data_IF_748824491729
#
_entry.id   IF_748824491729
#
_cell.length_a   1.000
_cell.length_b   1.000
_cell.length_c   1.000
_cell.angle_alpha   90.00
_cell.angle_beta   90.00
_cell.angle_gamma   90.00
#
_symmetry.space_group_name_H-M   'P 1'
#
loop_
_entity.id
_entity.type
_entity.pdbx_description
1 polymer ?
#
# COMPACT_ATOMS: atom_id res chain seq x y z
N UNK A 1 13.08 12.57 26.32
CA UNK A 1 12.29 11.54 25.41
C UNK A 1 13.84 10.70 24.23
N UNK A 2 13.77 9.67 24.20
CA UNK A 2 14.92 8.86 22.76
C UNK A 2 14.97 9.56 22.08
N UNK A 3 15.86 9.51 20.99
CA UNK A 3 15.99 10.39 19.83
C UNK A 3 15.10 9.85 19.01
N UNK A 4 14.36 10.50 17.88
CA UNK A 4 14.19 9.18 16.65
C UNK A 4 14.84 8.74 15.95
N UNK A 5 14.39 7.27 15.61
CA UNK A 5 15.31 6.43 14.61
C UNK A 5 15.43 6.90 13.29
N UNK A 6 14.20 7.59 12.66
CA UNK A 6 14.34 8.28 11.26
C UNK A 6 13.60 9.40 11.96
N UNK A 7 14.11 10.76 11.15
CA UNK A 7 13.66 12.28 11.31
C UNK A 7 13.68 12.82 9.83
N UNK A 8 12.56 13.31 9.18
CA UNK A 8 12.49 13.96 7.92
C UNK A 8 11.95 15.19 8.06
N UNK A 9 12.76 16.46 7.72
CA UNK A 9 12.76 17.99 8.35
C UNK A 9 12.18 18.37 6.64
N UNK A 10 11.15 18.93 6.35
CA UNK A 10 10.86 19.51 5.12
C UNK A 10 11.24 19.25 4.23
N UNK A 11 11.52 17.75 3.77
CA UNK A 11 12.12 17.30 2.54
C UNK A 11 11.31 17.64 1.23
N UNK A 12 12.37 18.04 0.37
CA UNK A 12 11.57 18.51 -0.93
C UNK A 12 12.56 17.85 -1.48
N UNK A 13 11.86 17.54 -2.96
CA UNK A 13 12.74 16.62 -4.01
C UNK A 13 11.90 17.05 -5.58
N UNK A 14 13.03 17.72 -6.30
CA UNK A 14 12.61 17.73 -7.98
C UNK A 14 13.34 17.26 -8.59
N UNK A 15 12.73 16.66 -9.75
CA UNK A 15 13.77 16.03 -10.88
C UNK A 15 13.90 17.25 -12.33
N UNK A 16 14.76 17.71 -12.85
CA UNK A 16 14.91 18.03 -14.00
C UNK A 16 14.15 17.14 -15.17
N UNK A 17 13.00 17.82 -16.43
CA UNK A 17 12.24 17.48 -17.39
C UNK A 17 13.05 17.51 -18.30
N UNK A 18 13.53 16.21 -19.34
CA UNK A 18 14.37 16.28 -20.84
C UNK A 18 15.60 15.45 -20.71
N UNK A 19 15.68 14.90 -21.61
CA UNK A 19 16.81 13.87 -21.43
C UNK A 19 18.32 14.57 -20.80
N UNK A 20 19.14 13.56 -20.28
CA UNK A 20 19.97 14.04 -19.58
C UNK A 20 20.96 13.91 -20.45
N UNK A 21 21.39 14.95 -21.38
CA UNK A 21 22.34 15.45 -22.22
C UNK A 21 23.52 15.73 -21.31
N UNK A 22 24.74 15.08 -21.72
CA UNK A 22 25.86 15.46 -20.88
C UNK A 22 26.06 16.52 -21.03
N UNK A 23 25.84 17.73 -20.05
CA UNK A 23 26.38 19.37 -20.09
C UNK A 23 27.85 19.41 -20.35
N UNK A 24 27.76 19.97 -21.90
CA UNK A 24 29.37 20.13 -22.72
C UNK A 24 29.44 21.50 -22.38
N UNK A 25 31.12 21.89 -21.68
CA UNK A 25 31.47 22.91 -21.47
C UNK A 25 31.48 24.12 -22.29
N UNK A 26 30.87 23.66 -23.57
CA UNK A 26 30.28 24.85 -24.41
C UNK A 26 28.67 25.43 -24.08
N UNK A 27 28.22 24.84 -23.43
CA UNK A 27 26.86 25.42 -22.92
C UNK A 27 27.18 26.47 -21.27
N UNK A 28 28.00 25.73 -20.62
CA UNK A 28 28.33 26.78 -19.67
C UNK A 28 28.78 27.76 -19.49
N UNK A 29 29.76 28.32 -21.58
CA UNK A 29 30.33 29.48 -21.35
C UNK A 29 29.33 30.34 -22.46
N UNK A 30 28.21 29.63 -23.44
CA UNK A 30 27.16 30.14 -23.69
C UNK A 30 26.35 31.33 -23.11
N UNK A 31 26.04 29.98 -21.59
CA UNK A 31 25.02 30.97 -20.62
C UNK A 31 25.83 31.85 -19.50
N UNK A 32 27.56 31.90 -20.37
CA UNK A 32 28.32 32.88 -19.52
C UNK A 32 27.83 34.17 -19.94
N UNK A 33 28.12 34.25 -21.47
CA UNK A 33 27.92 35.81 -22.27
C UNK A 33 26.65 35.78 -22.34
N UNK A 34 25.54 34.65 -22.25
CA UNK A 34 23.69 35.27 -22.22
C UNK A 34 24.02 35.98 -21.06
N UNK A 35 24.20 36.46 -20.11
CA UNK A 35 23.86 36.87 -18.76
C UNK A 35 23.98 38.18 -19.19
N UNK A 36 25.05 38.97 -19.72
CA UNK A 36 25.41 40.30 -19.91
C UNK A 36 23.99 40.79 -20.26
N UNK A 37 23.48 40.63 -21.23
CA UNK A 37 21.85 40.49 -22.27
C UNK A 37 20.69 40.96 -22.02
N UNK A 38 20.10 39.87 -20.87
CA UNK A 38 18.83 39.48 -20.20
C UNK A 38 18.31 39.86 -18.96
N UNK A 39 17.26 40.60 -18.98
CA UNK A 39 16.69 41.07 -17.60
C UNK A 39 15.92 39.53 -17.15
N UNK A 40 16.53 39.20 -15.67
CA UNK A 40 15.89 37.94 -14.82
C UNK A 40 14.71 37.98 -14.94
N UNK A 41 13.80 37.56 -15.98
CA UNK A 41 12.42 36.99 -15.30
C UNK A 41 12.54 35.50 -14.84
N UNK A 42 11.77 35.53 -13.89
CA UNK A 42 12.13 34.44 -13.01
C UNK A 42 11.18 33.14 -13.41
N UNK A 43 9.87 33.97 -14.59
CA UNK A 43 9.00 32.56 -15.02
C UNK A 43 9.57 31.62 -15.95
N UNK A 44 11.09 31.53 -16.69
CA UNK A 44 11.14 30.45 -17.43
C UNK A 44 11.87 29.31 -16.93
N UNK A 45 12.02 29.59 -15.68
CA UNK A 45 13.05 28.29 -14.85
C UNK A 45 12.44 27.09 -14.75
N UNK A 46 11.39 27.07 -14.05
CA UNK A 46 10.32 26.61 -13.42
C UNK A 46 9.64 25.27 -14.50
N UNK A 47 9.21 25.80 -15.79
CA UNK A 47 8.55 24.77 -16.42
C UNK A 47 9.66 23.09 -16.67
N UNK A 48 10.84 23.16 -16.54
CA UNK A 48 11.38 22.39 -16.52
C UNK A 48 12.39 21.75 -15.61
N UNK A 49 10.91 21.31 -14.84
CA UNK A 49 11.22 20.76 -13.30
C UNK A 49 10.00 20.52 -12.97
N UNK A 50 9.97 18.84 -12.29
CA UNK A 50 8.72 18.20 -11.84
C UNK A 50 9.47 18.04 -10.25
N UNK A 51 8.52 18.85 -9.29
CA UNK A 51 8.64 18.23 -7.73
C UNK A 51 8.13 16.65 -7.69
N UNK A 52 9.00 15.78 -7.17
CA UNK A 52 8.48 14.70 -6.57
C UNK A 52 8.00 14.27 -5.17
N UNK A 53 8.19 15.25 -4.40
CA UNK A 53 8.35 15.50 -2.95
C UNK A 53 8.05 17.44 -2.66
N UNK A 54 7.41 17.43 -1.91
CA UNK A 54 7.02 19.13 -1.46
C UNK A 54 6.83 19.08 -0.19
N UNK A 55 8.05 19.61 0.91
CA UNK A 55 8.12 19.93 2.36
C UNK A 55 7.28 18.57 3.15
N UNK A 56 8.11 17.29 2.84
CA UNK A 56 7.31 16.38 3.87
C UNK A 56 8.11 16.31 4.81
N UNK A 57 7.62 16.07 6.05
CA UNK A 57 8.02 16.23 7.58
C UNK A 57 7.19 14.90 8.19
N UNK A 58 8.47 14.33 8.65
CA UNK A 58 7.57 13.09 9.99
C UNK A 58 9.12 12.81 10.69
N UNK A 59 8.72 11.94 11.84
CA UNK A 59 9.92 11.11 12.34
C UNK A 59 9.42 9.42 12.33
N UNK A 60 10.06 8.43 12.79
CA UNK A 60 10.35 7.20 13.13
C UNK A 60 10.49 6.73 14.39
N UNK A 61 9.90 6.54 15.63
CA UNK A 61 10.75 5.76 16.66
C UNK A 61 11.17 4.67 16.31
N UNK A 62 12.32 4.26 17.83
CA UNK A 62 12.74 2.70 17.56
C UNK A 62 11.84 2.11 17.84
N UNK A 63 11.91 0.99 16.73
CA UNK A 63 10.83 -0.15 16.86
C UNK A 63 9.89 -0.05 16.41
N UNK A 64 9.35 1.37 15.33
CA UNK A 64 8.18 1.39 15.31
C UNK A 64 7.73 1.08 13.60
N UNK A 65 6.72 0.36 13.17
CA UNK A 65 6.46 -0.14 11.96
C UNK A 65 6.08 0.76 11.16
N UNK A 66 6.09 1.73 10.67
CA UNK A 66 5.48 2.91 9.20
C UNK A 66 5.66 2.34 8.27
N UNK A 67 3.96 2.39 7.47
CA UNK A 67 3.39 2.54 6.25
C UNK A 67 3.88 3.59 5.56
N UNK A 68 4.16 3.53 3.99
CA UNK A 68 3.83 4.69 3.52
C UNK A 68 3.40 4.39 2.46
N UNK A 69 2.38 4.70 2.20
CA UNK A 69 1.02 4.38 1.25
C UNK A 69 0.54 5.73 -0.01
N UNK A 70 -0.45 5.54 -0.84
CA UNK A 70 -0.55 6.28 -1.95
C UNK A 70 -0.13 5.95 -3.03
N UNK A 71 -1.05 6.79 -4.07
CA UNK A 71 -1.62 6.66 -5.62
C UNK A 71 0.16 6.34 -6.48
N UNK A 72 -0.28 6.08 -7.58
CA UNK A 72 1.14 6.09 -8.78
C UNK A 72 1.14 7.11 -8.42
N UNK A 73 3.07 7.96 -8.85
CA UNK A 73 3.52 9.01 -9.08
C UNK A 73 3.46 10.05 -7.89
N UNK A 74 2.40 9.27 -6.13
CA UNK A 74 2.69 10.17 -5.28
C UNK A 74 3.84 10.68 -4.59
N UNK A 75 5.03 10.02 -4.72
CA UNK A 75 6.15 10.40 -4.50
C UNK A 75 6.39 8.90 -3.82
N UNK A 76 6.39 7.78 -3.14
CA UNK A 76 6.92 6.95 -2.73
C UNK A 76 8.30 6.29 -2.83
N UNK A 77 8.38 5.85 -3.97
CA UNK A 77 9.82 5.64 -4.62
C UNK A 77 11.04 6.43 -4.44
N UNK A 78 10.42 7.93 -4.88
CA UNK A 78 11.13 8.96 -4.20
C UNK A 78 11.75 8.99 -2.62
N UNK A 79 10.86 9.05 -2.51
CA UNK A 79 11.17 9.16 -0.57
C UNK A 79 11.66 8.19 -0.17
N UNK A 80 11.55 6.74 -0.52
CA UNK A 80 12.45 5.83 0.05
C UNK A 80 13.73 5.79 -0.58
N UNK A 81 14.71 6.47 -2.07
CA UNK A 81 15.86 6.48 -2.24
C UNK A 81 16.19 7.77 -1.52
N UNK A 82 15.84 8.71 -1.08
CA UNK A 82 15.97 9.57 -0.15
C UNK A 82 16.36 8.76 1.19
N UNK A 83 15.31 8.05 1.55
CA UNK A 83 15.52 7.58 3.10
C UNK A 83 17.01 6.72 2.83
N UNK A 84 17.05 5.40 1.71
CA UNK A 84 17.88 4.75 1.75
C UNK A 84 19.44 5.90 1.32
N UNK A 85 19.37 6.79 1.35
CA UNK A 85 20.56 7.64 1.07
C UNK A 85 20.90 7.78 -0.74
N UNK A 86 20.08 7.06 -1.15
CA UNK A 86 20.87 6.41 -2.90
C UNK A 86 20.61 7.84 -3.55
N UNK A 87 19.58 8.81 -3.50
CA UNK A 87 19.47 10.28 -3.87
C UNK A 87 19.49 11.13 -2.45
N UNK A 88 20.52 12.71 -2.95
CA UNK A 88 20.07 13.83 -2.39
C UNK A 88 18.73 14.70 -2.31
N UNK A 89 18.23 15.06 -1.03
CA UNK A 89 17.13 15.77 -1.14
C UNK A 89 17.55 17.30 -1.60
N UNK A 90 16.45 17.80 -2.20
CA UNK A 90 16.79 19.70 -3.27
C UNK A 90 16.97 20.33 -1.86
N UNK A 91 15.66 20.47 -1.03
CA UNK A 91 15.87 21.10 0.51
C UNK A 91 15.62 20.21 1.64
N UNK A 92 15.62 20.81 2.99
CA UNK A 92 15.15 19.92 3.88
C UNK A 92 16.57 19.36 4.48
N UNK A 93 16.35 17.95 5.13
CA UNK A 93 17.03 17.16 6.21
C UNK A 93 17.05 16.11 6.23
N UNK A 94 17.32 14.54 5.98
CA UNK A 94 16.83 13.63 6.59
C UNK A 94 17.85 13.11 7.55
N UNK A 95 17.87 12.71 9.08
CA UNK A 95 18.58 12.41 9.93
C UNK A 95 18.37 10.52 10.11
N UNK A 96 19.19 9.82 10.06
CA UNK A 96 19.11 8.06 10.36
C UNK A 96 19.61 7.89 11.56
N UNK A 97 19.65 7.29 12.73
CA UNK A 97 20.11 7.25 13.87
C UNK A 97 20.02 5.32 13.71
N UNK A 98 21.30 4.84 13.30
CA UNK A 98 21.42 3.30 12.84
C UNK A 98 21.96 2.19 12.09
N UNK A 99 22.22 1.33 11.83
CA UNK A 99 22.19 0.48 10.72
C UNK A 99 21.03 0.42 9.61
N UNK A 100 21.28 1.10 8.46
CA UNK A 100 20.11 1.37 7.63
C UNK A 100 20.44 -0.40 6.91
N UNK A 101 19.17 -0.95 6.78
CA UNK A 101 19.24 -2.09 5.94
C UNK A 101 17.64 -1.92 4.78
N UNK A 102 18.04 -1.97 3.34
CA UNK A 102 17.35 -1.43 2.36
C UNK A 102 16.91 -2.65 1.32
N UNK A 103 15.52 -3.30 1.36
CA UNK A 103 15.42 -4.16 0.35
C UNK A 103 14.74 -3.69 -0.95
N UNK A 104 15.47 -3.10 -1.22
CA UNK A 104 15.34 -2.07 -2.78
C UNK A 104 16.28 -2.31 -4.05
N UNK A 105 15.70 -2.98 -4.98
CA UNK A 105 16.93 -3.30 -6.01
C UNK A 105 17.64 -4.61 -5.58
N UNK A 106 16.79 -5.41 -5.11
CA UNK A 106 17.58 -6.96 -4.50
C UNK A 106 18.41 -7.19 -5.49
N UNK A 107 18.38 -7.20 -6.85
CA UNK A 107 19.75 -7.66 -8.02
C UNK A 107 21.01 -6.73 -8.06
N UNK A 108 21.03 -5.37 -7.31
CA UNK A 108 22.00 -4.31 -7.09
C UNK A 108 22.98 -5.06 -6.47
N UNK A 109 24.41 -4.63 -6.79
CA UNK A 109 25.57 -5.18 -6.36
C UNK A 109 26.08 -6.75 -6.58
N UNK A 110 25.16 -7.46 -7.32
CA UNK A 110 25.44 -8.42 -7.58
C UNK A 110 26.49 -8.19 -8.98
N UNK A 111 27.87 -9.11 -9.07
CA UNK A 111 28.84 -9.24 -10.30
C UNK A 111 28.82 -10.62 -11.21
N UNK A 112 28.29 -9.83 -12.41
CA UNK A 112 28.00 -11.28 -13.22
C UNK A 112 28.70 -12.39 -13.13
N UNK A 113 30.23 -12.23 -13.56
CA UNK A 113 31.48 -12.82 -13.23
C UNK A 113 31.81 -13.68 -12.03
N UNK A 114 31.33 -13.51 -10.83
CA UNK A 114 31.34 -14.12 -9.82
C UNK A 114 30.32 -15.11 -9.33
N UNK A 115 30.97 -15.69 -8.12
CA UNK A 115 29.96 -16.98 -8.11
C UNK A 115 28.86 -16.86 -6.98
N UNK A 116 28.05 -17.48 -6.96
CA UNK A 116 27.11 -16.79 -6.07
C UNK A 116 27.53 -17.02 -4.52
N UNK A 117 28.17 -17.57 -3.97
CA UNK A 117 28.90 -17.57 -3.36
C UNK A 117 29.80 -16.17 -3.12
N UNK A 118 30.72 -16.09 -3.32
CA UNK A 118 31.05 -14.42 -3.66
C UNK A 118 30.52 -13.80 -3.62
N UNK A 119 28.80 -13.36 -4.57
CA UNK A 119 28.36 -12.52 -4.33
C UNK A 119 27.05 -12.32 -3.36
N UNK A 120 27.14 -13.69 -2.37
CA UNK A 120 26.46 -13.65 -1.08
C UNK A 120 27.73 -12.27 -0.42
N UNK A 121 28.75 -12.64 -0.50
CA UNK A 121 29.69 -11.90 0.40
C UNK A 121 29.85 -10.48 -0.16
N UNK A 122 29.79 -10.45 -1.19
CA UNK A 122 29.83 -8.92 -2.21
C UNK A 122 28.83 -7.71 -1.33
N UNK A 123 27.42 -8.64 -1.92
CA UNK A 123 26.13 -8.38 -1.89
C UNK A 123 25.83 -8.04 -0.05
N UNK A 124 26.53 -8.90 0.37
CA UNK A 124 26.14 -8.46 1.74
C UNK A 124 27.27 -7.11 2.42
N UNK A 125 28.54 -7.27 1.71
CA UNK A 125 29.38 -6.33 2.22
C UNK A 125 28.64 -4.47 1.76
N UNK A 126 28.10 -4.69 0.92
CA UNK A 126 27.27 -3.65 0.61
C UNK A 126 26.50 -3.27 1.25
N UNK A 127 25.48 -4.45 1.50
CA UNK A 127 24.47 -3.66 2.76
C UNK A 127 24.68 -3.68 4.18
N UNK A 128 26.18 -3.70 4.20
CA UNK A 128 26.73 -3.31 5.82
C UNK A 128 26.45 -4.55 6.86
N UNK A 129 26.60 -5.50 6.46
CA UNK A 129 26.96 -6.73 7.08
C UNK A 129 28.68 -6.72 6.94
N UNK A 130 29.53 -7.19 8.21
CA UNK A 130 30.42 -7.72 8.77
C UNK A 130 30.99 -8.81 8.02
N UNK A 131 32.12 -9.08 7.73
CA UNK A 131 32.65 -10.29 6.90
C UNK A 131 32.50 -11.40 7.56
N UNK A 132 32.50 -11.26 9.43
CA UNK A 132 32.11 -12.26 10.30
C UNK A 132 30.70 -12.66 10.17
N UNK A 133 29.67 -11.80 10.13
CA UNK A 133 28.23 -11.89 10.80
C UNK A 133 27.97 -12.38 8.86
N UNK A 134 28.24 -12.04 7.79
CA UNK A 134 28.02 -12.76 6.30
C UNK A 134 28.40 -14.65 6.82
N UNK A 135 29.58 -14.92 7.04
CA UNK A 135 30.40 -16.59 7.53
C UNK A 135 29.01 -17.11 8.06
N UNK A 136 28.93 -16.32 9.23
CA UNK A 136 28.47 -17.01 10.14
C UNK A 136 26.70 -17.76 9.45
N UNK A 137 25.92 -16.50 8.99
CA UNK A 137 24.83 -16.45 8.43
C UNK A 137 24.76 -17.58 7.01
N UNK A 138 25.89 -17.39 6.20
CA UNK A 138 26.41 -17.95 5.13
C UNK A 138 24.87 -19.68 4.90
N UNK A 139 25.07 -20.22 5.63
CA UNK A 139 24.42 -21.55 5.13
C UNK A 139 22.58 -20.99 5.25
N UNK A 140 22.05 -20.61 6.32
CA UNK A 140 21.38 -19.78 6.64
C UNK A 140 20.60 -19.69 5.03
N UNK A 141 21.44 -18.43 4.62
CA UNK A 141 21.25 -17.81 3.43
C UNK A 141 20.94 -18.48 2.31
N UNK A 142 21.85 -19.33 2.13
CA UNK A 142 22.07 -20.65 0.52
C UNK A 142 20.15 -21.63 1.21
N UNK A 143 20.52 -22.19 2.30
CA UNK A 143 19.34 -22.83 2.33
C UNK A 143 17.73 -21.81 1.78
N UNK A 144 17.68 -20.55 2.45
CA UNK A 144 16.61 -20.10 2.14
C UNK A 144 15.99 -19.28 0.61
N UNK A 145 17.47 -19.15 0.26
CA UNK A 145 17.62 -19.17 -1.17
C UNK A 145 17.15 -20.41 -2.06
N UNK A 146 17.28 -21.34 -1.69
CA UNK A 146 17.07 -23.05 -2.62
C UNK A 146 18.32 -22.95 -3.43
N UNK A 147 19.88 -22.15 -3.45
CA UNK A 147 20.53 -22.62 -4.63
C UNK A 147 21.69 -23.02 -4.13
N UNK A 148 21.64 -24.04 -2.78
CA UNK A 148 23.08 -24.45 -3.17
C UNK A 148 23.88 -25.58 -3.56
N UNK A 149 22.99 -26.13 -4.28
CA UNK A 149 24.02 -26.98 -5.91
C UNK A 149 24.64 -25.96 -6.84
N UNK A 150 24.08 -24.76 -6.99
CA UNK A 150 24.58 -23.44 -8.00
C UNK A 150 25.57 -22.57 -7.23
N UNK A 151 25.77 -22.56 -5.82
CA UNK A 151 26.23 -21.44 -5.26
C UNK A 151 27.69 -21.18 -5.56
N UNK A 152 28.38 -22.23 -6.33
CA UNK A 152 29.84 -22.27 -7.23
C UNK A 152 29.62 -22.04 -8.23
N UNK A 153 28.55 -21.42 -9.27
CA UNK A 153 28.42 -21.20 -9.90
C UNK A 153 28.34 -19.67 -10.63
N UNK A 154 28.78 -18.96 -11.42
CA UNK A 154 28.53 -17.47 -11.88
C UNK A 154 27.23 -17.31 -11.81
N UNK A 155 27.12 -16.26 -11.34
CA UNK A 155 25.38 -15.69 -11.51
C UNK A 155 24.72 -15.44 -12.65
N UNK A 156 25.96 -14.73 -13.13
CA UNK A 156 25.24 -14.79 -14.52
C UNK A 156 24.47 -15.88 -15.54
N UNK A 157 24.74 -17.55 -15.04
CA UNK A 157 24.05 -18.66 -15.11
C UNK A 157 22.99 -19.14 -14.04
N UNK A 158 22.57 -18.17 -13.45
CA UNK A 158 21.42 -18.31 -13.04
C UNK A 158 20.13 -17.41 -13.28
N UNK A 159 18.82 -18.76 -13.03
CA UNK A 159 17.85 -17.71 -13.56
C UNK A 159 17.43 -16.43 -13.28
N UNK A 160 16.66 -15.22 -13.37
CA UNK A 160 16.05 -14.28 -12.97
C UNK A 160 15.71 -14.37 -11.56
N UNK A 161 14.79 -15.79 -11.36
CA UNK A 161 13.99 -16.39 -9.80
C UNK A 161 15.38 -16.92 -8.91
N UNK A 162 16.03 -17.12 -9.38
CA UNK A 162 17.60 -17.74 -8.26
C UNK A 162 18.47 -16.50 -7.85
N UNK A 163 18.18 -15.60 -9.04
CA UNK A 163 19.37 -13.89 -8.67
C UNK A 163 18.67 -13.12 -7.45
N UNK A 164 17.40 -13.19 -7.61
CA UNK A 164 16.03 -12.72 -6.83
C UNK A 164 16.30 -13.49 -5.63
N UNK A 165 15.79 -14.95 -5.21
CA UNK A 165 16.11 -15.20 -4.24
C UNK A 165 17.65 -15.82 -3.31
N UNK A 166 18.44 -15.26 -4.09
CA UNK A 166 19.38 -15.14 -3.39
C UNK A 166 19.82 -13.67 -2.87
N UNK A 167 19.48 -13.41 -3.90
CA UNK A 167 19.57 -11.08 -3.12
C UNK A 167 18.54 -11.14 -2.01
N UNK A 168 17.56 -11.49 -2.12
CA UNK A 168 16.23 -11.36 -0.77
C UNK A 168 17.31 -12.23 0.62
N UNK A 169 17.65 -13.52 0.14
CA UNK A 169 17.76 -14.40 1.28
C UNK A 169 18.73 -13.73 2.39
N UNK A 170 19.78 -12.91 1.54
CA UNK A 170 21.31 -12.13 1.86
C UNK A 170 20.27 -10.69 2.69
N UNK A 171 19.72 -10.09 2.06
CA UNK A 171 19.19 -9.09 2.73
C UNK A 171 18.31 -9.54 4.16
N UNK A 172 17.40 -10.25 3.80
CA UNK A 172 16.03 -10.74 4.76
C UNK A 172 17.29 -11.78 6.08
N UNK A 173 18.52 -11.93 6.32
CA UNK A 173 19.31 -12.29 7.17
C UNK A 173 19.64 -11.07 7.90
N UNK A 174 20.12 -10.00 6.87
CA UNK A 174 20.21 -8.37 7.24
C UNK A 174 20.12 -8.17 8.35
N UNK A 175 20.72 -7.72 10.03
CA UNK A 175 20.32 -7.40 11.38
C UNK A 175 20.47 -5.75 11.29
N UNK A 176 19.75 -5.18 10.71
CA UNK A 176 19.60 -3.39 10.88
C UNK A 176 18.97 -2.47 11.86
N UNK A 177 18.90 -2.14 12.05
CA UNK A 177 18.63 -1.08 13.05
C UNK A 177 17.01 -0.84 12.70
N UNK A 178 16.86 -0.01 11.39
CA UNK A 178 16.17 0.39 10.29
C UNK A 178 15.70 -0.18 9.34
N UNK A 179 14.73 -1.55 8.90
CA UNK A 179 14.83 -1.49 7.53
C UNK A 179 13.50 -1.33 6.77
N UNK A 180 14.11 -0.10 5.64
CA UNK A 180 13.43 0.11 4.37
C UNK A 180 13.06 -1.27 3.36
N UNK A 181 11.60 -1.56 3.16
CA UNK A 181 11.43 -2.80 2.46
C UNK A 181 10.16 -1.55 1.17
N UNK A 182 10.83 -2.28 -0.08
CA UNK A 182 9.81 -1.55 -1.13
C UNK A 182 8.68 -2.85 -1.33
N UNK A 183 7.87 -2.86 -2.28
CA UNK A 183 6.93 -3.34 -2.85
C UNK A 183 7.33 -4.62 -3.51
N UNK A 184 8.38 -4.62 -3.86
CA UNK A 184 9.17 -5.30 -4.66
C UNK A 184 9.45 -6.63 -3.76
N UNK A 185 8.72 -7.30 -2.60
CA UNK A 185 8.55 -8.44 -2.38
C UNK A 185 7.88 -9.63 -3.03
N UNK A 186 7.00 -9.30 -3.90
CA UNK A 186 6.29 -9.90 -4.94
C UNK A 186 7.18 -10.45 -5.90
N UNK A 187 8.17 -10.37 -6.19
CA UNK A 187 9.27 -11.39 -6.78
C UNK A 187 9.31 -12.57 -6.40
N UNK A 188 9.34 -14.10 -7.25
CA UNK A 188 9.35 -14.98 -6.69
C UNK A 188 8.35 -15.64 -7.23
N UNK A 189 7.97 -17.29 -6.61
CA UNK A 189 7.18 -18.21 -6.49
C UNK A 189 6.47 -18.12 -5.09
N UNK A 190 5.15 -18.43 -5.10
CA UNK A 190 4.13 -18.13 -3.95
C UNK A 190 4.73 -18.88 -2.76
N UNK A 191 5.39 -19.61 -2.73
CA UNK A 191 6.24 -20.54 -1.59
C UNK A 191 7.51 -19.34 -1.50
N UNK A 192 8.20 -19.02 -2.29
CA UNK A 192 9.41 -17.90 -1.97
C UNK A 192 8.83 -16.53 -0.65
N UNK A 193 7.49 -16.21 -1.44
CA UNK A 193 6.39 -14.84 -0.98
C UNK A 193 6.31 -15.39 0.16
N UNK A 194 5.94 -16.37 0.53
CA UNK A 194 5.16 -16.68 1.94
C UNK A 194 6.57 -17.32 2.90
N UNK A 195 7.53 -17.25 2.89
CA UNK A 195 9.29 -17.68 3.15
C UNK A 195 9.56 -16.24 3.17
N UNK A 196 9.04 -15.10 2.76
CA UNK A 196 9.71 -14.01 2.86
C UNK A 196 8.95 -13.42 3.70
N UNK A 197 7.27 -12.97 4.03
CA UNK A 197 6.61 -12.38 4.51
C UNK A 197 6.83 -12.81 6.00
N UNK A 198 6.95 -14.08 6.25
CA UNK A 198 7.30 -14.97 7.46
C UNK A 198 8.53 -14.36 8.21
N UNK A 199 9.71 -14.56 7.08
CA UNK A 199 11.17 -13.86 7.76
C UNK A 199 10.88 -12.56 8.21
N UNK A 200 10.03 -11.19 7.46
CA UNK A 200 9.88 -10.18 7.70
C UNK A 200 9.00 -9.68 8.89
N UNK A 201 7.85 -10.73 8.93
CA UNK A 201 7.01 -10.77 10.41
C UNK A 201 8.11 -11.14 11.71
N UNK A 202 9.13 -12.04 11.64
CA UNK A 202 10.28 -12.18 12.48
C UNK A 202 11.01 -10.73 13.05
N UNK A 203 11.70 -10.29 11.61
CA UNK A 203 12.25 -9.27 12.08
C UNK A 203 11.59 -7.99 12.51
N UNK A 204 10.13 -7.96 12.22
CA UNK A 204 9.11 -6.81 12.97
C UNK A 204 9.20 -6.93 14.15
N UNK A 205 9.26 -8.52 14.81
CA UNK A 205 8.40 -9.07 16.15
C UNK A 205 10.34 -8.72 17.11
N UNK A 206 11.04 -8.24 16.28
CA UNK A 206 12.31 -8.43 16.90
C UNK A 206 12.69 -6.99 17.28
N UNK A 207 11.62 -5.70 17.83
CA UNK A 207 11.57 -4.24 17.88
C UNK A 207 12.54 -3.53 16.83
N UNK A 208 12.63 -3.87 15.71
CA UNK A 208 13.17 -3.61 14.49
C UNK A 208 12.84 -1.95 14.28
N UNK A 209 13.00 -1.07 13.67
CA UNK A 209 12.21 0.12 12.74
C UNK A 209 12.21 -0.05 11.85
N UNK A 210 11.03 -0.56 10.85
CA UNK A 210 10.18 -0.96 9.69
C UNK A 210 9.97 0.26 9.23
N UNK A 211 10.39 0.81 7.75
CA UNK A 211 9.36 1.26 7.15
C UNK A 211 9.26 0.45 5.75
N UNK A 212 7.84 0.12 5.67
CA UNK A 212 7.42 0.06 4.75
C UNK A 212 6.49 0.55 3.40
N UNK A 213 7.08 0.36 2.40
CA UNK A 213 6.36 1.50 1.01
C UNK A 213 5.30 0.27 0.36
N UNK A 214 4.27 0.03 0.03
CA UNK A 214 3.14 -1.22 -0.78
C UNK A 214 2.00 -0.35 -0.96
N UNK A 215 2.02 -0.41 -2.42
CA UNK A 215 0.39 -0.31 -2.70
C UNK A 215 -0.69 -2.02 -1.86
N UNK A 216 0.10 -2.73 -1.17
CA UNK A 216 -0.91 -3.71 -1.02
C UNK A 216 -1.29 -3.41 0.40
N UNK A 217 -2.50 -2.98 0.86
CA UNK A 217 -3.06 -2.73 1.60
C UNK A 217 -3.17 -4.15 2.76
N UNK A 218 -2.99 -5.11 2.59
CA UNK A 218 -3.41 -6.52 3.41
C UNK A 218 -2.04 -6.61 4.05
N UNK A 219 -0.80 -6.46 3.08
CA UNK A 219 0.73 -6.05 3.87
C UNK A 219 1.02 -5.35 4.82
N UNK A 220 0.45 -4.04 4.32
CA UNK A 220 0.45 -3.08 4.92
C UNK A 220 -0.16 -2.85 6.47
N UNK A 221 -1.65 -3.61 5.97
CA UNK A 221 -2.71 -3.48 7.54
C UNK A 221 -1.77 -4.49 8.57
N UNK A 222 -0.84 -5.64 7.95
CA UNK A 222 -0.36 -7.14 8.90
C UNK A 222 0.40 -6.18 9.60
N UNK A 223 1.93 -5.74 8.96
CA UNK A 223 3.27 -5.73 8.93
C UNK A 223 3.52 -3.59 10.01
N UNK A 224 2.35 -2.86 9.48
CA UNK A 224 2.87 -1.16 9.82
C UNK A 224 1.15 -1.07 10.86
N UNK A 225 1.42 -0.54 12.19
CA UNK A 225 0.69 0.15 12.89
C UNK A 225 0.82 1.66 13.19
N UNK A 226 1.36 2.27 11.97
CA UNK A 226 1.22 3.61 11.70
C UNK A 226 1.82 3.77 10.26
N UNK A 227 0.82 5.03 9.66
CA UNK A 227 0.75 5.32 8.11
C UNK A 227 0.88 6.39 8.23
N UNK A 228 1.42 7.09 6.77
CA UNK A 228 1.30 8.28 6.32
C UNK A 228 0.95 8.08 4.57
N UNK A 229 0.03 8.76 4.07
CA UNK A 229 -0.50 8.95 2.72
C UNK A 229 0.67 9.76 2.31
N UNK A 230 1.02 9.79 1.31
CA UNK A 230 1.53 10.89 0.62
C UNK A 230 0.71 10.78 -1.24
N UNK A 231 0.27 12.03 -0.97
CA UNK A 231 -0.52 12.37 -2.24
C UNK A 231 0.07 13.54 -3.18
N UNK A 232 0.89 13.68 -4.49
CA UNK A 232 1.37 14.07 -5.40
C UNK A 232 2.29 14.97 -4.48
N UNK A 233 3.53 14.38 -4.20
CA UNK A 233 4.74 14.74 -3.78
C UNK A 233 4.19 15.15 -2.01
N UNK A 234 3.27 15.49 -1.48
CA UNK A 234 2.77 15.98 0.04
C UNK A 234 2.58 14.82 0.90
N UNK A 235 2.66 14.98 1.96
CA UNK A 235 2.09 14.02 3.35
C UNK A 235 1.03 14.63 3.56
N UNK A 236 -0.38 14.24 3.52
CA UNK A 236 -1.54 14.64 3.77
C UNK A 236 -1.97 14.08 4.73
N UNK A 237 -1.52 12.91 5.35
CA UNK A 237 -2.23 12.12 6.52
C UNK A 237 -0.72 11.33 6.93
N UNK A 238 -0.86 11.51 8.84
CA UNK A 238 0.08 10.81 9.18
C UNK A 238 -0.43 10.48 10.70
N UNK A 239 -0.66 9.38 11.22
CA UNK A 239 -1.44 8.79 11.92
C UNK A 239 -1.16 7.31 11.81
N UNK A 240 -2.16 6.53 13.22
CA UNK A 240 -2.70 5.08 12.75
C UNK A 240 -2.87 4.56 11.60
N UNK A 241 -2.25 3.25 11.33
CA UNK A 241 -2.24 2.70 10.35
C UNK A 241 -3.80 2.13 9.81
N UNK A 242 -4.48 2.00 10.72
CA UNK A 242 -6.31 2.05 9.81
C UNK A 242 -6.48 3.28 9.06
N UNK A 243 -5.99 4.64 10.02
CA UNK A 243 -7.57 6.04 9.32
C UNK A 243 -6.22 5.97 8.66
N UNK A 244 -5.35 6.15 8.02
CA UNK A 244 -4.61 6.25 6.72
C UNK A 244 -4.83 5.67 5.74
N UNK A 245 -4.79 4.13 6.27
CA UNK A 245 -5.64 3.23 4.63
C UNK A 245 -7.35 3.78 4.60
N UNK A 246 -8.04 4.37 5.52
CA UNK A 246 -9.58 4.89 5.15
C UNK A 246 -9.07 6.19 4.50
N UNK A 247 -8.52 7.21 5.15
CA UNK A 247 -8.27 8.56 4.53
C UNK A 247 -7.22 8.28 3.02
N UNK A 248 -6.48 6.93 2.78
CA UNK A 248 -5.82 6.70 1.40
C UNK A 248 -7.19 6.19 0.24
N UNK A 249 -7.95 5.63 0.72
CA UNK A 249 -9.70 4.78 0.28
C UNK A 249 -10.45 5.92 -0.12
N UNK A 250 -10.52 6.69 0.66
CA UNK A 250 -11.83 8.29 0.36
C UNK A 250 -10.41 9.09 -0.45
N UNK A 251 -9.24 9.34 -0.64
CA UNK A 251 -8.40 10.14 -1.58
C UNK A 251 -8.68 9.29 -3.05
N UNK A 252 -9.23 7.82 -3.06
CA UNK A 252 -8.98 7.41 -4.01
C UNK A 252 -10.20 7.30 -5.12
N UNK A 253 -11.45 7.42 -4.18
CA UNK A 253 -12.55 7.78 -4.86
C UNK A 253 -12.69 8.95 -4.54
N UNK A 254 -11.95 9.88 -4.23
CA UNK A 254 -12.46 11.41 -4.99
C UNK A 254 -11.82 11.44 -6.03
N UNK A 255 -10.52 10.92 -6.76
CA UNK A 255 -10.12 11.03 -7.88
C UNK A 255 -11.13 10.23 -8.75
N UNK A 256 -11.57 9.03 -8.34
CA UNK A 256 -12.35 7.99 -9.26
C UNK A 256 -13.46 8.84 -9.75
N UNK A 257 -13.89 9.74 -8.99
CA UNK A 257 -15.20 10.54 -10.02
C UNK A 257 -14.74 10.92 -11.68
N UNK A 258 -13.54 11.05 -11.85
CA UNK A 258 -12.96 11.43 -13.10
C UNK A 258 -13.03 10.39 -13.93
N UNK A 259 -12.66 9.23 -13.23
CA UNK A 259 -11.94 7.89 -13.76
C UNK A 259 -13.25 6.57 -14.27
N UNK A 260 -14.47 7.16 -13.45
CA UNK A 260 -15.64 6.67 -13.58
C UNK A 260 -15.76 7.17 -15.32
N UNK A 261 -15.16 7.97 -15.80
CA UNK A 261 -15.73 8.18 -17.12
C UNK A 261 -15.23 7.39 -17.94
N UNK A 262 -13.86 6.38 -17.88
CA UNK A 262 -13.04 5.55 -18.01
C UNK A 262 -13.58 3.80 -18.17
N UNK A 263 -14.15 3.68 -17.29
CA UNK A 263 -15.09 2.34 -16.30
C UNK A 263 -15.88 1.51 -17.57
N UNK A 264 -15.30 0.46 -17.66
CA UNK A 264 -16.56 -0.38 -18.31
C UNK A 264 -17.04 -1.72 -17.80
N UNK A 265 -18.14 -2.19 -18.18
CA UNK A 265 -19.33 -3.04 -16.91
C UNK A 265 -19.34 -2.21 -16.23
N UNK A 266 -20.05 -3.55 -15.29
CA UNK A 266 -20.06 -3.24 -13.96
C UNK A 266 -19.23 -3.09 -12.96
N UNK A 267 -19.07 -2.13 -11.79
CA UNK A 267 -17.54 -2.38 -11.08
C UNK A 267 -18.43 -1.67 -9.61
N UNK A 268 -18.44 -2.22 -8.18
CA UNK A 268 -18.21 -1.79 -7.22
C UNK A 268 -16.87 -0.79 -6.79
N UNK A 269 -17.04 0.13 -6.70
CA UNK A 269 -16.12 1.74 -6.53
C UNK A 269 -15.69 2.02 -5.12
N UNK A 270 -17.42 1.72 -3.92
CA UNK A 270 -16.84 1.58 -2.38
C UNK A 270 -17.79 1.12 -1.49
N UNK A 271 -16.97 1.08 -0.29
CA UNK A 271 -18.06 0.56 0.63
C UNK A 271 -17.86 1.46 2.13
N UNK A 272 -19.01 2.39 2.61
CA UNK A 272 -19.07 3.04 3.36
C UNK A 272 -19.29 2.59 4.62
N UNK A 273 -19.19 2.14 5.90
CA UNK A 273 -20.02 2.05 7.35
C UNK A 273 -19.90 3.31 8.17
N UNK A 274 -20.94 3.58 9.03
CA UNK A 274 -21.29 4.53 9.38
C UNK A 274 -21.86 4.18 11.18
N UNK A 275 -21.26 4.31 12.70
CA UNK A 275 -20.88 5.60 12.49
C UNK A 275 -19.10 5.66 12.75
N UNK A 276 -18.86 4.63 12.72
CA UNK A 276 -16.96 4.18 12.41
C UNK A 276 -16.75 4.30 11.19
N UNK A 277 -15.08 4.85 11.49
CA UNK A 277 -14.03 5.02 10.54
C UNK A 277 -13.12 3.88 10.82
N UNK A 278 -12.61 2.96 10.15
CA UNK A 278 -11.22 2.27 10.13
C UNK A 278 -11.33 1.37 10.88
N UNK A 279 -11.56 1.30 12.30
CA UNK A 279 -12.24 0.07 12.62
C UNK A 279 -13.35 0.32 13.05
N UNK A 280 -14.53 0.17 12.84
CA UNK A 280 -15.85 0.95 13.53
C UNK A 280 -16.33 0.36 14.88
N UNK A 281 -16.02 0.66 16.11
CA UNK A 281 -16.91 0.03 17.07
C UNK A 281 -18.25 0.67 16.92
N UNK A 282 -18.70 -0.74 16.87
CA UNK A 282 -20.36 -0.39 17.30
C UNK A 282 -20.82 -0.66 18.84
N UNK A 283 -21.82 -0.65 19.25
CA UNK A 283 -22.37 -1.49 20.24
C UNK A 283 -23.53 -2.36 20.15
N UNK A 284 -23.81 -3.45 20.95
CA UNK A 284 -25.14 -4.64 19.96
C UNK A 284 -26.48 -3.64 19.68
N UNK A 285 -26.73 -2.96 20.81
CA UNK A 285 -28.09 -1.80 20.37
C UNK A 285 -28.09 -0.69 19.73
N UNK A 286 -26.41 -0.50 19.07
CA UNK A 286 -26.24 0.88 17.90
C UNK A 286 -26.79 0.50 16.82
N UNK A 287 -27.29 1.81 16.16
CA UNK A 287 -27.30 1.65 14.93
C UNK A 287 -26.19 1.63 13.84
N UNK A 288 -26.30 1.04 12.44
CA UNK A 288 -25.18 0.90 11.29
C UNK A 288 -26.08 1.58 10.20
N UNK A 289 -25.39 2.29 9.56
CA UNK A 289 -25.44 2.45 8.06
C UNK A 289 -24.30 2.23 7.50
N UNK A 290 -24.86 1.18 6.09
CA UNK A 290 -23.64 0.86 5.14
C UNK A 290 -24.22 1.88 4.00
N UNK A 291 -22.79 1.56 3.20
CA UNK A 291 -23.42 2.46 2.08
C UNK A 291 -22.27 1.65 0.77
N UNK A 292 -22.87 1.28 -0.52
CA UNK A 292 -22.06 0.62 -1.51
C UNK A 292 -22.09 1.66 -2.60
N UNK A 293 -21.04 2.35 -3.02
CA UNK A 293 -21.17 3.30 -4.59
C UNK A 293 -20.86 2.00 -5.40
N UNK A 294 -21.27 2.34 -6.54
CA UNK A 294 -20.92 1.43 -7.82
C UNK A 294 -21.09 1.83 -9.15
N UNK A 295 -20.68 1.59 -10.25
CA UNK A 295 -20.61 2.25 -11.55
C UNK A 295 -21.00 1.06 -12.35
N UNK A 296 -21.96 1.48 -13.61
CA UNK A 296 -21.90 0.66 -14.70
C UNK A 296 -22.12 1.40 -16.03
N UNK A 297 -21.69 1.10 -17.21
CA UNK A 297 -21.77 1.45 -18.68
C UNK A 297 -23.07 1.10 -19.17
N UNK A 298 -23.46 0.31 -19.03
CA UNK A 298 -24.55 0.05 -19.65
C UNK A 298 -26.07 -0.51 -18.47
N UNK A 299 -27.17 -0.44 -19.04
CA UNK A 299 -28.12 -0.57 -17.92
C UNK A 299 -28.54 -1.77 -17.03
N UNK A 300 -28.91 -1.58 -16.14
CA UNK A 300 -28.87 -3.38 -14.99
C UNK A 300 -30.41 -3.10 -14.89
N UNK A 301 -31.33 -3.88 -15.96
CA UNK A 301 -32.81 -4.29 -15.42
C UNK A 301 -32.65 -5.29 -14.12
N UNK A 302 -33.45 -5.26 -13.27
CA UNK A 302 -34.13 -5.72 -12.27
C UNK A 302 -32.74 -6.88 -11.48
N UNK A 303 -32.28 -6.07 -10.94
CA UNK A 303 -31.39 -6.16 -9.98
C UNK A 303 -31.55 -6.71 -8.72
N UNK A 304 -30.99 -7.31 -7.99
CA UNK A 304 -31.12 -8.01 -6.66
C UNK A 304 -29.78 -7.63 -5.75
N UNK A 305 -29.95 -6.85 -4.75
CA UNK A 305 -28.86 -6.59 -3.96
C UNK A 305 -29.04 -7.55 -2.69
N UNK A 306 -27.28 -7.71 -2.18
CA UNK A 306 -27.24 -8.33 -0.99
C UNK A 306 -26.43 -7.71 0.06
N UNK A 307 -27.03 -7.90 1.48
CA UNK A 307 -26.24 -7.45 2.78
C UNK A 307 -25.38 -8.28 3.40
N UNK A 308 -24.69 -9.06 3.72
CA UNK A 308 -24.12 -9.25 4.73
C UNK A 308 -23.46 -9.36 5.78
N UNK A 309 -23.53 -10.03 6.89
CA UNK A 309 -22.82 -9.72 7.96
C UNK A 309 -22.38 -10.97 8.47
N UNK A 310 -20.90 -11.33 8.31
CA UNK A 310 -20.44 -13.03 8.74
C UNK A 310 -19.22 -13.03 9.74
N UNK A 311 -19.34 -13.75 10.52
CA UNK A 311 -18.03 -14.15 12.06
C UNK A 311 -16.69 -14.48 11.10
N UNK A 312 -16.49 -15.07 12.21
CA UNK A 312 -14.64 -15.26 12.08
C UNK A 312 -14.95 -16.43 11.18
N UNK A 313 -15.92 -17.25 11.14
CA UNK A 313 -15.83 -18.66 10.73
C UNK A 313 -17.23 -18.71 8.83
N UNK A 314 -17.09 -17.64 8.74
CA UNK A 314 -17.46 -17.17 7.54
C UNK A 314 -19.30 -17.18 7.71
N UNK A 315 -19.89 -17.60 8.90
CA UNK A 315 -21.38 -18.18 9.19
C UNK A 315 -22.19 -16.66 8.55
N UNK A 316 -23.04 -16.86 7.66
CA UNK A 316 -23.48 -15.50 7.99
C UNK A 316 -25.12 -15.21 8.80
N UNK A 317 -24.71 -14.11 9.61
CA UNK A 317 -25.08 -13.64 10.79
C UNK A 317 -26.22 -13.04 10.72
N UNK A 318 -25.95 -11.92 9.72
CA UNK A 318 -27.04 -11.03 9.20
C UNK A 318 -27.21 -11.25 7.41
N UNK A 319 -28.11 -11.72 6.90
CA UNK A 319 -28.74 -11.78 5.49
C UNK A 319 -29.49 -11.24 5.05
N UNK A 320 -29.92 -9.71 4.57
CA UNK A 320 -30.86 -8.83 3.63
C UNK A 320 -30.30 -9.00 2.50
N UNK A 321 -31.23 -9.29 1.10
CA UNK A 321 -31.64 -9.22 0.28
C UNK A 321 -32.95 -8.78 0.07
N UNK A 322 -32.71 -7.81 -1.07
CA UNK A 322 -33.80 -7.10 -1.78
C UNK A 322 -35.00 -8.21 -2.65
N UNK A 323 -34.24 -9.04 -3.19
CA UNK A 323 -35.79 -9.94 -3.74
C UNK A 323 -36.32 -10.86 -2.60
N UNK A 324 -36.38 -11.05 -1.53
CA UNK A 324 -36.91 -11.55 -0.50
C UNK A 324 -38.28 -10.40 0.00
N UNK A 325 -38.24 -9.25 -0.85
CA UNK A 325 -39.23 -8.37 -0.40
C UNK A 325 -39.62 -8.09 -1.23
N UNK A 326 -39.46 -8.88 -2.74
CA UNK A 326 -40.38 -7.91 -4.21
C UNK A 326 -39.74 -6.79 -4.22
N UNK A 327 -38.72 -6.33 -4.13
CA UNK A 327 -37.75 -5.38 -4.38
C UNK A 327 -36.51 -5.46 -5.59
N UNK A 328 -36.94 -5.34 -7.12
CA UNK A 328 -36.04 -5.44 -8.34
C UNK A 328 -35.50 -4.08 -9.03
N UNK A 329 -34.37 -3.72 -7.80
CA UNK A 329 -34.05 -2.21 -8.70
C UNK A 329 -33.31 -2.20 -9.95
N UNK A 330 -33.68 -0.81 -10.57
CA UNK A 330 -32.86 -0.96 -11.97
C UNK A 330 -32.52 0.08 -12.02
N UNK A 331 -31.03 -0.01 -12.80
CA UNK A 331 -30.05 1.23 -12.37
C UNK A 331 -29.58 1.73 -13.75
N UNK A 332 -29.83 2.75 -14.10
CA UNK A 332 -29.08 3.01 -15.93
C UNK A 332 -27.61 3.35 -15.40
N UNK A 333 -27.03 3.29 -17.03
CA UNK A 333 -25.66 4.13 -16.74
C UNK A 333 -25.46 4.83 -15.80
N UNK A 334 -23.92 4.74 -15.20
CA UNK A 334 -23.72 6.16 -14.49
C UNK A 334 -23.22 5.36 -13.27
N UNK A 335 -23.23 6.56 -11.82
CA UNK A 335 -22.55 5.56 -10.86
C UNK A 335 -23.66 6.37 -9.84
N UNK A 336 -23.84 5.09 -9.33
CA UNK A 336 -24.96 4.17 -8.02
C UNK A 336 -24.41 4.49 -6.49
N UNK A 337 -25.70 5.06 -5.60
CA UNK A 337 -25.10 4.71 -4.29
C UNK A 337 -26.46 3.92 -3.66
N UNK A 338 -26.20 2.56 -3.13
CA UNK A 338 -27.17 1.83 -2.50
C UNK A 338 -26.33 2.07 -1.11
N UNK A 339 -27.89 2.38 -0.10
CA UNK A 339 -27.68 2.39 1.09
C UNK A 339 -28.22 1.31 1.78
N UNK A 340 -28.54 0.45 3.33
CA UNK A 340 -28.99 0.08 3.88
C UNK A 340 -28.65 0.79 5.42
N UNK A 341 -29.27 0.79 6.39
CA UNK A 341 -30.11 1.63 7.60
C UNK A 341 -30.31 0.39 8.34
N UNK A 342 -29.57 0.18 9.12
CA UNK A 342 -29.70 -1.36 10.37
C UNK A 342 -29.84 0.10 11.46
N UNK A 343 -31.06 -0.32 12.26
CA UNK A 343 -31.47 0.39 13.39
C UNK A 343 -30.36 -0.37 14.81
N UNK A 344 -30.69 -1.25 14.66
CA UNK A 344 -30.30 -2.07 16.16
C UNK A 344 -29.27 -3.44 15.34
N UNK A 345 -28.01 -3.40 15.69
CA UNK A 345 -26.88 -4.68 15.37
C UNK A 345 -27.44 -5.64 15.79
N UNK A 346 -28.00 -5.73 16.87
CA UNK A 346 -28.18 -7.06 17.69
C UNK A 346 -27.22 -8.08 17.86
N UNK A 347 -26.07 -8.13 17.41
CA UNK A 347 -24.57 -9.15 17.42
C UNK A 347 -24.15 -8.65 18.91
N UNK A 348 -23.63 -9.89 18.85
CA UNK A 348 -22.68 -10.11 20.24
C UNK A 348 -21.50 -9.39 20.14
N UNK A 349 -20.67 -9.33 20.96
CA UNK A 349 -19.49 -8.93 21.38
C UNK A 349 -18.29 -9.73 20.67
N UNK A 350 -17.61 -9.23 19.30
CA UNK A 350 -17.16 -9.76 19.22
C UNK A 350 -16.38 -8.81 17.62
N UNK A 351 -16.06 -9.29 16.73
CA UNK A 351 -15.68 -8.96 15.16
C UNK A 351 -16.08 -9.88 14.11
N UNK A 352 -16.48 -8.99 13.33
CA UNK A 352 -17.36 -9.78 11.94
C UNK A 352 -17.21 -9.00 10.58
N UNK A 353 -17.31 -9.35 9.31
CA UNK A 353 -17.22 -8.94 8.78
C UNK A 353 -18.58 -8.51 7.66
N UNK A 354 -18.25 -7.53 6.62
CA UNK A 354 -19.76 -6.97 6.25
C UNK A 354 -19.33 -6.57 5.08
N UNK A 355 -20.35 -6.83 3.94
CA UNK A 355 -20.08 -6.67 2.36
C UNK A 355 -21.49 -6.91 2.05
N UNK A 356 -21.32 -6.26 0.86
CA UNK A 356 -22.35 -6.42 -0.50
C UNK A 356 -22.16 -6.65 -1.57
N UNK A 357 -22.86 -7.32 -2.11
CA UNK A 357 -23.14 -7.78 -3.60
C UNK A 357 -24.52 -7.56 -4.35
N UNK A 358 -24.05 -7.05 -5.72
CA UNK A 358 -25.05 -6.98 -6.73
C UNK A 358 -25.15 -7.85 -7.50
N UNK A 359 -26.51 -8.66 -7.90
CA UNK A 359 -26.70 -9.27 -9.06
C UNK A 359 -28.44 -9.11 -10.16
N UNK A 360 -27.55 -9.24 -10.79
CA UNK A 360 -28.25 -9.02 -12.13
C UNK A 360 -28.81 -10.28 -12.96
N UNK A 361 -30.12 -10.09 -12.83
CA UNK A 361 -30.85 -11.35 -13.21
C UNK A 361 -31.42 -11.21 -14.40
N UNK A 362 -31.27 -10.42 -15.61
CA UNK A 362 -32.04 -10.18 -17.04
C UNK A 362 -30.84 -10.81 -17.76
N UNK A 363 -31.38 -11.72 -18.78
CA UNK A 363 -31.25 -11.99 -20.31
C UNK A 363 -30.59 -13.34 -20.45
N UNK A 364 -30.46 -13.68 -19.31
CA UNK A 364 -29.34 -15.63 -19.33
C UNK A 364 -27.35 -14.84 -19.09
N UNK A 365 -27.13 -13.96 -18.73
CA UNK A 365 -26.16 -13.19 -18.15
C UNK A 365 -26.49 -12.97 -16.67
N UNK A 366 -25.76 -13.73 -15.75
CA UNK A 366 -25.78 -13.52 -14.61
C UNK A 366 -24.72 -12.67 -14.45
N UNK A 367 -24.45 -10.99 -14.34
CA UNK A 367 -23.28 -10.40 -13.87
C UNK A 367 -23.56 -10.16 -12.17
N UNK A 368 -22.48 -10.53 -11.56
CA UNK A 368 -22.72 -10.31 -10.31
C UNK A 368 -21.26 -9.25 -9.53
N UNK A 369 -20.85 -8.63 -8.98
CA UNK A 369 -20.49 -7.72 -8.13
C UNK A 369 -20.24 -7.52 -6.64
N UNK A 370 -18.94 -8.03 -6.44
CA UNK A 370 -18.82 -7.44 -4.99
C UNK A 370 -17.99 -6.25 -4.37
N UNK A 371 -18.66 -5.97 -3.11
CA UNK A 371 -17.76 -4.67 -2.31
C UNK A 371 -16.76 -5.59 -2.23
N UNK A 372 -15.70 -4.86 -2.11
CA UNK A 372 -14.67 -4.74 -0.51
C UNK A 372 -15.46 -5.48 0.87
N UNK A 373 -14.68 -5.99 1.83
CA UNK A 373 -14.96 -6.43 3.31
C UNK A 373 -14.77 -5.39 3.85
N UNK A 374 -15.54 -4.82 4.80
CA UNK A 374 -15.37 -3.73 6.14
C UNK A 374 -15.71 -4.78 7.48
N UNK A 375 -14.54 -4.34 8.06
CA UNK A 375 -14.56 -5.49 9.43
C UNK A 375 -15.28 -4.70 10.31
N UNK A 376 -15.80 -5.45 10.97
CA UNK A 376 -17.13 -4.58 13.14
C UNK A 376 -16.19 -5.11 13.88
N UNK A 377 -16.41 -4.21 14.73
CA UNK A 377 -15.78 -4.42 15.79
C UNK A 377 -17.28 -4.11 16.80
N UNK A 378 -17.39 -5.34 17.81
CA UNK A 378 -19.09 -4.89 18.19
C UNK A 378 -18.81 -5.33 19.62
N UNK A 379 -19.37 -3.98 20.62
CA UNK A 379 -18.93 -4.10 21.91
C UNK A 379 -20.41 -4.52 22.55
N UNK A 380 -20.53 -5.35 23.41
CA UNK A 380 -22.02 -5.94 24.08
C UNK A 380 -22.08 -6.77 24.81
N UNK A 381 -23.22 -6.75 25.71
CA UNK A 381 -23.19 -8.15 26.73
C UNK A 381 -23.40 -9.26 25.61
N UNK A 382 -22.81 -10.16 25.93
CA UNK A 382 -22.98 -11.47 25.74
C UNK A 382 -24.56 -12.39 25.57
N UNK A 383 -25.22 -11.55 24.74
CA UNK A 383 -26.79 -11.99 24.60
C UNK A 383 -26.81 -13.12 22.73
N UNK A 384 -27.27 -14.61 23.77
CA UNK A 384 -27.45 -15.43 22.74
C UNK A 384 -28.26 -15.91 22.22
N UNK A 385 -28.20 -16.01 20.73
CA UNK A 385 -29.22 -16.38 19.76
C UNK A 385 -29.20 -16.07 18.49
N UNK A 386 -29.88 -16.29 17.41
CA UNK A 386 -30.04 -15.85 15.95
C UNK A 386 -31.02 -14.51 16.54
N UNK A 387 -30.27 -13.38 15.95
CA UNK A 387 -31.50 -12.24 15.94
C UNK A 387 -31.48 -11.80 14.40
N UNK A 388 -33.03 -11.89 14.26
CA UNK A 388 -33.18 -10.88 13.16
C UNK A 388 -33.10 -9.41 13.34
N UNK A 389 -32.06 -9.34 12.34
CA UNK A 389 -31.48 -7.81 12.55
C UNK A 389 -32.59 -7.17 11.22
N UNK A 390 -33.72 -6.06 11.47
CA UNK A 390 -34.57 -5.36 10.49
C UNK A 390 -33.22 -4.40 9.54
N UNK A 391 -33.68 -4.23 8.14
CA UNK A 391 -32.84 -4.07 7.30
C UNK A 391 -33.63 -2.56 6.61
N UNK A 392 -33.70 -1.62 6.78
CA UNK A 392 -34.07 -0.88 5.03
C UNK A 392 -32.94 -0.25 4.08
N UNK A 393 -33.93 -0.46 2.73
CA UNK A 393 -33.00 -0.29 2.29
C UNK A 393 -33.09 1.14 1.35
N UNK A 394 -32.13 1.84 0.36
CA UNK A 394 -32.49 3.30 -0.12
C UNK A 394 -31.67 3.28 -1.28
N UNK A 395 -31.59 3.46 -2.88
CA UNK A 395 -30.88 3.62 -3.13
C UNK A 395 -30.94 4.87 -4.30
N UNK A 396 -30.03 5.78 -4.58
CA UNK A 396 -29.75 6.49 -5.68
C UNK A 396 -29.19 7.07 -6.67
N UNK A 397 -29.12 7.70 -7.92
CA UNK A 397 -28.09 7.87 -8.34
C UNK A 397 -26.83 8.87 -8.11
N UNK A 398 -25.95 9.18 -7.83
CA UNK A 398 -24.45 10.09 -7.92
C UNK A 398 -24.80 10.90 -8.83
N UNK A 399 -25.18 11.86 -8.50
CA UNK A 399 -24.79 13.24 -9.24
C UNK A 399 -23.21 13.76 -9.22
N UNK A 400 -22.52 13.36 -10.49
CA UNK A 400 -20.99 13.70 -10.37
C UNK A 400 -20.72 14.91 -10.08
#
# INVERSE_FOLDING_TARGET
MEMPAISVENVSKRFRKGQAGYRTLREDIYNLTGRLTRPRSSEGADKNYTWALKDVSFQVEPGEKLGIIGPNGSGKTTLLRLLAGITRPTKGKISLKGRLGVLIELMAGFHPELTGRENVYLNGAIMGMARAEIRRKFDEIVDFAGVGEWIETPIKRYSTGMQVRLGFAVAAHLEPDILLVDEVLAVGDTAFQNKCLGKMGDVAREGRTVVFVSHNMAAVRSLCNRGIVLNQGSAEFAGPMGEAIYYYQGLMRGRDIQAVKRMQGLQVVGLRVSPGSSRPRFTSDGPLVAEMDFFTDHPLPACYLNFVIEDGDGRFLVHSRTDLFDLWPSFGPGLHRVRVDVPRLGLRGGVYTLWFRLYVAAGGVTEMADSDRAMLEVDGPQVGGLVDVPCSWSWTEVKG
#
